data_IF_099994324752
#
_entry.id   IF_099994324752
#
_cell.length_a   1.000
_cell.length_b   1.000
_cell.length_c   1.000
_cell.angle_alpha   90.00
_cell.angle_beta   90.00
_cell.angle_gamma   90.00
#
_symmetry.space_group_name_H-M   'P 1'
#
loop_
_entity.id
_entity.type
_entity.pdbx_description
1 polymer ?
#
# COMPACT_ATOMS: atom_id res chain seq x y z
N UNK A 1 -21.14 -17.61 12.55
CA UNK A 1 -19.67 -16.41 12.46
C UNK A 1 -20.50 -15.63 11.47
N UNK A 2 -20.50 -14.26 11.24
CA UNK A 2 -20.86 -13.70 9.34
C UNK A 2 -19.55 -13.97 8.73
N UNK A 3 -19.34 -14.85 7.45
CA UNK A 3 -18.31 -14.28 6.53
C UNK A 3 -18.38 -12.76 6.48
N UNK A 4 -17.35 -12.69 6.96
CA UNK A 4 -16.71 -11.42 6.29
C UNK A 4 -16.07 -11.03 4.78
N UNK A 5 -16.69 -10.35 4.08
CA UNK A 5 -16.47 -10.12 2.40
C UNK A 5 -15.22 -9.38 2.63
N UNK A 6 -14.32 -9.88 1.93
CA UNK A 6 -13.17 -9.14 1.88
C UNK A 6 -13.39 -7.77 0.94
N UNK A 7 -12.63 -7.07 1.21
CA UNK A 7 -12.89 -5.37 0.12
C UNK A 7 -11.34 -5.25 0.03
N UNK A 8 -11.51 -4.95 -1.42
CA UNK A 8 -10.28 -4.31 -1.87
C UNK A 8 -10.38 -2.57 -2.34
N UNK A 9 -8.98 -2.20 -2.00
CA UNK A 9 -9.33 -0.54 -2.29
C UNK A 9 -7.83 -0.15 -3.28
N UNK A 10 -7.87 -0.29 -4.81
CA UNK A 10 -6.90 0.64 -5.58
C UNK A 10 -6.70 2.06 -5.21
N UNK A 11 -5.77 2.75 -4.58
CA UNK A 11 -5.54 3.68 -4.29
C UNK A 11 -4.32 4.50 -4.66
N UNK A 12 -4.50 5.78 -5.74
CA UNK A 12 -3.23 6.13 -6.07
C UNK A 12 -2.60 6.68 -5.07
N UNK A 13 -1.30 6.48 -4.48
CA UNK A 13 -0.28 7.13 -3.41
C UNK A 13 -0.43 8.32 -3.96
N UNK A 14 -0.37 9.04 -5.04
CA UNK A 14 0.65 10.26 -5.30
C UNK A 14 1.86 10.89 -5.60
N UNK A 15 2.16 12.02 -6.01
CA UNK A 15 3.62 11.71 -6.47
C UNK A 15 4.50 11.76 -5.42
N UNK A 16 4.35 11.34 -4.47
CA UNK A 16 5.38 11.42 -3.31
C UNK A 16 5.11 12.36 -1.67
N UNK A 17 4.51 13.12 -2.02
CA UNK A 17 4.16 14.54 -0.92
C UNK A 17 2.81 13.14 -0.37
N UNK A 18 3.11 13.05 0.96
CA UNK A 18 1.96 12.40 1.60
C UNK A 18 0.69 13.21 1.85
N UNK A 19 0.86 14.69 1.46
CA UNK A 19 -0.56 15.90 1.41
C UNK A 19 -1.11 15.43 0.06
N UNK A 20 -1.06 14.83 -1.18
CA UNK A 20 -1.53 15.40 -2.31
C UNK A 20 -1.66 13.23 -2.34
N UNK A 21 -2.17 12.77 -1.06
CA UNK A 21 -2.94 11.42 -1.25
C UNK A 21 -4.26 12.12 -1.13
N UNK A 22 -5.43 11.46 -1.08
CA UNK A 22 -6.65 11.65 -1.15
C UNK A 22 -7.10 11.49 0.32
N UNK A 23 -8.07 11.91 1.01
CA UNK A 23 -8.23 12.05 2.51
C UNK A 23 -9.09 10.26 2.94
N UNK A 24 -9.27 9.56 1.88
CA UNK A 24 -10.17 8.17 1.74
C UNK A 24 -8.86 7.59 1.38
N UNK A 25 -7.92 7.50 0.91
CA UNK A 25 -6.62 6.68 0.52
C UNK A 25 -5.72 6.69 1.95
N UNK A 26 -5.51 8.22 2.30
CA UNK A 26 -5.12 7.70 4.05
C UNK A 26 -6.22 6.93 5.09
N UNK A 27 -7.20 7.19 4.81
CA UNK A 27 -8.31 6.44 5.82
C UNK A 27 -8.33 4.51 5.53
N UNK A 28 -8.04 4.13 4.18
CA UNK A 28 -7.60 2.91 3.69
C UNK A 28 -6.31 2.68 4.26
N UNK A 29 -5.41 3.14 4.39
CA UNK A 29 -3.77 2.72 4.91
C UNK A 29 -3.71 2.90 6.53
N UNK A 30 -4.49 3.42 6.96
CA UNK A 30 -4.94 3.43 8.77
C UNK A 30 -5.42 2.47 8.93
N UNK A 31 -6.46 1.60 8.19
CA UNK A 31 -7.32 0.66 8.72
C UNK A 31 -7.01 -0.81 7.76
N UNK A 32 -6.58 -0.99 6.92
CA UNK A 32 -5.91 -1.87 5.88
C UNK A 32 -5.57 -2.84 6.90
N UNK A 33 -5.96 -4.11 6.66
CA UNK A 33 -5.37 -5.33 7.31
C UNK A 33 -3.91 -5.84 6.45
N UNK A 34 -3.83 -5.55 5.35
CA UNK A 34 -2.93 -5.50 4.39
C UNK A 34 -3.13 -4.70 3.35
N UNK A 35 -1.51 -4.38 3.54
CA UNK A 35 -0.93 -3.21 2.15
C UNK A 35 -0.05 -3.84 0.79
N UNK A 36 -0.46 -3.95 0.11
CA UNK A 36 0.13 -4.37 -1.17
C UNK A 36 0.73 -2.72 -1.78
N UNK A 37 1.90 -2.79 -2.09
CA UNK A 37 2.90 -1.43 -2.53
C UNK A 37 3.76 -1.85 -3.29
N UNK A 38 4.27 -0.96 -4.66
CA UNK A 38 5.36 -0.84 -5.12
C UNK A 38 6.39 -0.09 -4.97
N UNK A 39 7.17 0.33 -5.77
CA UNK A 39 8.20 1.00 -5.55
C UNK A 39 7.90 2.76 -5.62
N UNK A 40 7.27 2.97 -6.15
CA UNK A 40 6.68 4.38 -6.44
C UNK A 40 6.05 5.01 -5.02
N UNK A 41 5.29 4.27 -4.38
CA UNK A 41 4.55 4.73 -3.07
C UNK A 41 5.51 4.86 -2.14
N UNK A 42 5.65 6.14 -1.91
CA UNK A 42 6.73 7.31 -0.54
C UNK A 42 5.82 6.14 0.45
N UNK A 43 7.53 5.94 0.89
CA UNK A 43 7.11 5.03 2.49
C UNK A 43 7.26 6.24 3.40
N UNK A 44 6.94 7.54 3.30
CA UNK A 44 6.49 8.09 3.95
C UNK A 44 4.78 7.90 4.22
N UNK A 45 3.95 7.79 3.40
CA UNK A 45 2.71 7.11 3.42
C UNK A 45 2.47 5.98 4.66
N UNK A 46 3.23 5.19 4.06
CA UNK A 46 3.36 3.61 5.27
C UNK A 46 3.36 3.79 6.38
N UNK A 47 4.26 4.90 6.81
CA UNK A 47 4.20 5.64 8.56
C UNK A 47 2.85 5.95 8.73
N UNK A 48 1.81 5.93 8.17
CA UNK A 48 0.56 6.23 8.64
C UNK A 48 -0.60 4.66 9.43
N UNK A 49 -0.01 3.56 8.71
CA UNK A 49 -0.07 2.04 8.59
C UNK A 49 0.18 1.83 10.20
N UNK A 50 -0.88 0.67 10.69
CA UNK A 50 -1.36 -0.25 11.53
C UNK A 50 0.14 -0.68 12.17
N UNK A 51 0.73 -0.76 12.97
CA UNK A 51 1.91 -1.32 13.30
C UNK A 51 1.57 -2.96 12.73
N UNK A 52 0.52 -3.29 13.46
CA UNK A 52 0.13 -4.62 12.65
C UNK A 52 -0.09 -5.45 11.60
N UNK A 53 -0.04 -4.56 10.44
CA UNK A 53 -0.45 -4.03 9.12
C UNK A 53 0.32 -5.29 8.72
N UNK A 54 -0.15 -6.23 7.98
CA UNK A 54 0.81 -7.14 6.75
C UNK A 54 1.14 -6.09 5.57
N UNK A 55 2.63 -6.09 5.56
CA UNK A 55 3.10 -5.46 3.98
C UNK A 55 3.54 -6.17 3.20
N UNK A 56 3.09 -6.08 2.35
CA UNK A 56 3.68 -6.88 0.85
C UNK A 56 4.08 -6.12 -0.06
N UNK A 57 5.53 -6.15 -0.08
CA UNK A 57 6.27 -5.00 -1.53
C UNK A 57 6.10 -6.02 -2.93
N UNK A 58 5.56 -5.14 -3.67
CA UNK A 58 5.89 -6.08 -5.37
C UNK A 58 6.29 -5.11 -6.36
N UNK A 59 6.87 -4.27 -6.23
CA UNK A 59 8.03 -3.40 -6.63
C UNK A 59 9.61 -4.50 -7.28
N UNK A 60 9.68 -3.26 -7.87
CA UNK A 60 10.98 -4.11 -8.89
C UNK A 60 11.95 -3.24 -8.79
N UNK A 61 13.29 -3.78 -7.70
CA UNK A 61 14.30 -3.18 -7.76
C UNK A 61 15.40 -3.25 -9.28
N UNK A 62 15.26 -2.16 -9.83
CA UNK A 62 16.48 -2.44 -11.09
C UNK A 62 17.58 -3.21 -10.38
N UNK A 63 18.21 -4.06 -11.59
CA UNK A 63 18.64 -4.99 -11.38
C UNK A 63 18.53 -6.35 -10.48
N UNK A 64 17.26 -6.70 -10.22
CA UNK A 64 16.74 -7.46 -9.01
C UNK A 64 15.65 -8.35 -10.43
N UNK A 65 16.16 -9.16 -11.63
CA UNK A 65 15.03 -10.09 -12.23
C UNK A 65 14.22 -11.37 -11.12
N UNK A 66 12.96 -10.61 -10.92
CA UNK A 66 12.16 -11.43 -9.85
C UNK A 66 11.62 -12.76 -10.37
N UNK A 67 12.04 -12.54 -12.06
CA UNK A 67 11.47 -13.61 -12.89
C UNK A 67 12.41 -13.06 -14.26
N UNK A 68 13.19 -14.41 -14.72
CA UNK A 68 13.63 -14.39 -16.16
C UNK A 68 12.45 -14.39 -17.30
N UNK A 69 12.56 -13.92 -18.19
CA UNK A 69 11.62 -14.09 -19.30
C UNK A 69 12.16 -14.73 -20.34
#
# INVERSE_FOLDING_TARGET
MKKKTGKVYLIGAGPGDPKLITVKGLDCIKEADVIIYDYLASPQLLKYANPEVEMIYVGKSGNKHTMEQ
#
